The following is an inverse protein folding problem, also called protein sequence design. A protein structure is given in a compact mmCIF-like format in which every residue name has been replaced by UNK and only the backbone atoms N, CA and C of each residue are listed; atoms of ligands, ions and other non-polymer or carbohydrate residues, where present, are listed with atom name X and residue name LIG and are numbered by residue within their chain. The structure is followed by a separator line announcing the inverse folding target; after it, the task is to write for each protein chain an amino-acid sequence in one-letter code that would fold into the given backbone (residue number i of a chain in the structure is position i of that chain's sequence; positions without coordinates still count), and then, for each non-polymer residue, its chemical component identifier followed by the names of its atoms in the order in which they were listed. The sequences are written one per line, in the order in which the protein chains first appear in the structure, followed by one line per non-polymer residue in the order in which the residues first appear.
data_IF_775377546181
#
_entry.id   IF_775377546181
#
_cell.length_a   1.000
_cell.length_b   1.000
_cell.length_c   1.000
_cell.angle_alpha   90.00
_cell.angle_beta   90.00
_cell.angle_gamma   90.00
#
_symmetry.space_group_name_H-M   'P 1'
#
loop_
_entity.id
_entity.type
_entity.pdbx_description
1 polymer ?
#
# COMPACT_ATOMS: atom_id res chain seq x y z
N UNK A 1 -50.55 -36.11 39.31
CA UNK A 1 -50.32 -34.72 38.14
C UNK A 1 -49.12 -34.25 37.81
N UNK A 2 -48.07 -34.35 37.52
CA UNK A 2 -46.77 -33.71 37.41
C UNK A 2 -46.58 -32.42 36.46
N UNK A 3 -46.66 -31.41 37.22
CA UNK A 3 -46.25 -30.10 36.24
C UNK A 3 -45.33 -30.43 35.32
N UNK A 4 -44.80 -30.54 34.28
CA UNK A 4 -43.58 -30.05 33.50
C UNK A 4 -43.45 -28.87 33.47
N UNK A 5 -42.07 -28.13 34.24
CA UNK A 5 -41.67 -26.80 34.24
C UNK A 5 -41.27 -26.90 32.75
N UNK A 6 -41.60 -26.05 32.14
CA UNK A 6 -41.37 -25.54 30.66
C UNK A 6 -40.10 -24.73 30.80
N UNK A 7 -38.56 -25.18 30.12
CA UNK A 7 -37.65 -24.07 29.90
C UNK A 7 -37.97 -23.08 29.05
N UNK A 8 -37.13 -22.01 29.39
CA UNK A 8 -37.42 -20.92 28.01
C UNK A 8 -36.20 -21.19 27.49
N UNK A 9 -37.11 -21.04 26.33
CA UNK A 9 -36.07 -21.30 25.07
C UNK A 9 -35.26 -20.09 25.05
N UNK A 10 -33.88 -20.58 24.67
CA UNK A 10 -32.54 -19.66 24.61
C UNK A 10 -32.99 -18.36 23.39
N UNK A 11 -32.59 -16.86 23.46
CA UNK A 11 -33.29 -16.30 22.85
C UNK A 11 -32.42 -15.99 21.50
N UNK A 12 -33.07 -16.80 20.07
CA UNK A 12 -32.66 -16.90 18.83
C UNK A 12 -31.93 -15.65 18.65
N UNK A 13 -30.64 -15.91 18.21
CA UNK A 13 -29.54 -14.13 18.11
C UNK A 13 -30.22 -13.95 16.63
N UNK A 14 -30.44 -12.37 17.25
CA UNK A 14 -31.07 -11.85 15.93
C UNK A 14 -30.22 -11.50 14.77
N UNK A 15 -30.01 -12.00 13.58
CA UNK A 15 -29.55 -11.59 12.56
C UNK A 15 -29.52 -10.19 12.02
N UNK A 16 -28.60 -9.44 12.18
CA UNK A 16 -28.87 -7.85 11.97
C UNK A 16 -28.63 -8.16 11.06
N UNK A 17 -29.64 -7.71 10.06
CA UNK A 17 -29.44 -7.70 8.07
C UNK A 17 -28.01 -6.52 7.90
N UNK A 18 -27.01 -6.71 7.17
CA UNK A 18 -26.41 -5.78 7.00
C UNK A 18 -26.69 -4.56 6.30
N UNK A 19 -26.31 -3.26 6.41
CA UNK A 19 -27.45 -2.02 6.01
C UNK A 19 -26.49 -2.04 4.46
N UNK A 20 -27.46 -1.96 3.38
CA UNK A 20 -26.53 -1.86 2.14
C UNK A 20 -25.14 -0.91 2.48
N UNK A 21 -24.03 -1.45 1.69
CA UNK A 21 -23.22 0.08 1.59
C UNK A 21 -23.39 0.77 0.17
N UNK A 22 -22.58 2.05 0.67
CA UNK A 22 -22.87 3.06 -0.24
C UNK A 22 -21.21 3.38 -1.14
N UNK A 23 -21.78 2.57 -2.41
CA UNK A 23 -20.47 2.66 -3.40
C UNK A 23 -20.37 3.71 -4.34
N UNK A 24 -19.00 4.84 -4.70
CA UNK A 24 -18.78 5.69 -5.32
C UNK A 24 -17.29 5.35 -6.05
N UNK A 25 -17.42 5.26 -7.72
CA UNK A 25 -16.53 4.77 -8.33
C UNK A 25 -16.56 5.77 -9.68
N UNK A 26 -15.42 6.08 -9.38
CA UNK A 26 -15.34 7.38 -11.08
C UNK A 26 -14.11 7.18 -11.37
N UNK A 27 -14.27 7.28 -12.72
CA UNK A 27 -12.50 8.00 -13.53
C UNK A 27 -12.35 9.57 -12.95
N UNK A 28 -11.09 9.40 -13.04
CA UNK A 28 -10.53 10.48 -12.42
C UNK A 28 -10.19 11.57 -13.63
N UNK A 29 -10.75 12.91 -13.28
CA UNK A 29 -10.29 13.82 -14.93
C UNK A 29 -9.22 15.00 -14.58
N UNK A 30 -8.61 15.35 -13.44
CA UNK A 30 -7.85 15.88 -12.64
C UNK A 30 -7.71 15.92 -10.96
N UNK A 31 -6.26 15.62 -11.02
CA UNK A 31 -6.13 15.73 -9.51
C UNK A 31 -4.44 16.82 -9.17
N UNK A 32 -4.33 16.18 -7.68
CA UNK A 32 -3.07 16.59 -7.51
C UNK A 32 -2.67 16.32 -5.98
N UNK A 33 -1.54 16.24 -5.81
CA UNK A 33 -0.74 16.07 -4.74
C UNK A 33 -0.11 16.61 -3.55
N UNK A 34 -0.66 17.09 -2.25
CA UNK A 34 0.57 17.22 -1.71
C UNK A 34 0.99 16.26 -0.42
N UNK A 35 1.78 16.02 -0.45
CA UNK A 35 2.67 14.78 0.55
C UNK A 35 3.60 15.81 1.78
N UNK A 36 3.29 15.25 2.96
CA UNK A 36 3.58 16.10 4.15
C UNK A 36 4.02 15.35 4.95
N UNK A 37 4.76 15.63 6.15
CA UNK A 37 5.41 15.55 7.19
C UNK A 37 4.74 15.69 8.63
N UNK A 38 3.57 15.18 9.18
CA UNK A 38 3.49 15.87 10.80
C UNK A 38 3.61 15.17 11.88
N UNK A 39 3.97 15.73 13.36
CA UNK A 39 3.73 14.66 14.29
C UNK A 39 2.13 14.98 14.71
N UNK A 40 1.39 13.88 14.87
CA UNK A 40 0.04 13.74 15.50
C UNK A 40 -0.17 14.22 17.03
N UNK A 41 1.38 13.65 17.35
CA UNK A 41 0.98 13.74 18.93
C UNK A 41 2.14 14.45 19.23
N UNK A 42 1.90 15.56 19.85
CA UNK A 42 3.31 16.28 20.51
C UNK A 42 4.01 15.22 21.74
N UNK A 43 4.03 14.37 21.75
CA UNK A 43 4.44 13.17 22.75
C UNK A 43 5.04 12.44 22.26
N UNK A 44 4.69 12.28 20.95
CA UNK A 44 5.51 11.24 20.09
C UNK A 44 6.81 11.71 19.37
N UNK A 45 7.92 11.09 19.85
CA UNK A 45 8.72 11.24 18.42
C UNK A 45 8.75 11.36 17.19
N UNK A 46 7.52 10.12 17.04
CA UNK A 46 7.28 9.66 15.22
C UNK A 46 6.78 10.59 14.55
N UNK A 47 7.26 11.41 13.80
CA UNK A 47 6.68 12.18 12.51
C UNK A 47 5.55 11.21 11.52
N UNK A 48 4.38 11.63 11.20
CA UNK A 48 3.38 10.27 10.73
C UNK A 48 3.52 10.77 9.34
N UNK A 49 3.46 10.10 7.96
CA UNK A 49 3.34 10.85 6.75
C UNK A 49 2.34 10.66 6.85
N UNK A 50 1.79 12.06 5.53
CA UNK A 50 0.52 11.95 4.78
C UNK A 50 0.24 12.73 4.12
N UNK A 51 -0.43 12.28 2.86
CA UNK A 51 -0.90 12.76 1.61
C UNK A 51 -1.96 12.94 1.34
N UNK A 52 -2.12 14.21 1.32
CA UNK A 52 -3.65 15.25 0.38
C UNK A 52 -3.55 14.59 -0.50
N UNK A 53 -4.78 14.35 -1.01
CA UNK A 53 -5.08 14.12 -2.59
C UNK A 53 -6.66 14.67 -3.07
N UNK A 54 -6.66 15.67 -3.26
CA UNK A 54 -7.38 16.78 -3.96
C UNK A 54 -7.84 15.80 -5.86
N UNK A 55 -9.50 16.39 -6.36
CA UNK A 55 -9.11 15.84 -8.00
C UNK A 55 -10.80 15.94 -8.08
N UNK A 56 -11.19 15.63 -9.14
CA UNK A 56 -12.20 15.74 -9.86
C UNK A 56 -12.15 14.83 -10.44
N UNK A 57 -13.76 14.00 -10.56
CA UNK A 57 -14.18 13.21 -11.30
C UNK A 57 -14.55 12.93 -12.89
N UNK A 58 -14.84 12.82 -13.97
CA UNK A 58 -14.83 12.67 -15.20
C UNK A 58 -16.46 13.13 -16.01
N UNK A 59 -17.28 12.39 -14.36
CA UNK A 59 -18.76 12.27 -14.28
C UNK A 59 -18.97 12.17 -12.99
N UNK A 60 -20.05 12.91 -13.02
CA UNK A 60 -21.05 12.99 -11.68
C UNK A 60 -21.69 12.03 -10.76
N UNK A 61 -21.11 11.27 -10.17
CA UNK A 61 -21.20 10.38 -8.97
C UNK A 61 -22.66 10.44 -7.95
N UNK A 62 -23.39 10.53 -8.92
CA UNK A 62 -24.64 10.79 -8.26
C UNK A 62 -24.94 12.07 -7.23
N UNK A 63 -24.33 13.43 -7.87
CA UNK A 63 -24.11 14.59 -7.05
C UNK A 63 -22.90 14.38 -6.67
N UNK A 64 -21.76 13.88 -7.01
CA UNK A 64 -20.75 13.67 -6.80
C UNK A 64 -19.92 14.43 -7.71
N UNK A 65 -18.99 15.46 -7.68
CA UNK A 65 -18.30 16.09 -8.76
C UNK A 65 -16.74 16.24 -8.73
N UNK A 66 -15.72 16.02 -7.02
CA UNK A 66 -14.85 15.78 -6.43
C UNK A 66 -14.67 15.15 -5.53
N UNK A 67 -13.45 15.08 -5.48
CA UNK A 67 -12.82 14.50 -4.10
C UNK A 67 -11.52 15.41 -3.49
N UNK A 68 -11.68 14.69 -1.89
CA UNK A 68 -10.06 15.28 -0.99
C UNK A 68 -10.11 14.16 -0.22
N UNK A 69 -9.02 13.38 0.17
CA UNK A 69 -8.43 12.36 0.55
C UNK A 69 -7.36 13.17 1.60
N UNK A 70 -7.40 12.48 2.87
CA UNK A 70 -6.23 13.03 3.30
C UNK A 70 -6.02 11.07 3.85
N UNK A 71 -4.29 10.99 3.46
CA UNK A 71 -4.27 9.73 3.69
C UNK A 71 -2.89 9.87 4.89
N UNK A 72 -3.03 8.65 5.57
CA UNK A 72 -2.33 8.92 6.65
C UNK A 72 -1.85 7.75 6.65
N UNK A 73 -0.04 7.31 6.49
CA UNK A 73 0.90 6.72 6.57
C UNK A 73 1.03 6.00 7.91
N UNK A 74 -0.05 5.40 8.36
CA UNK A 74 0.37 4.75 10.19
C UNK A 74 -0.10 3.19 10.73
N UNK A 75 0.93 2.27 10.13
CA UNK A 75 0.26 0.85 11.02
C UNK A 75 0.18 0.54 12.65
N UNK A 76 1.06 1.24 13.80
CA UNK A 76 0.99 0.94 14.50
C UNK A 76 0.23 1.36 15.84
N UNK A 77 -0.91 2.06 14.70
CA UNK A 77 -2.16 2.15 15.97
C UNK A 77 -3.61 1.75 15.26
N UNK A 78 -3.56 0.82 14.38
CA UNK A 78 -4.32 -0.49 13.48
C UNK A 78 -4.45 -0.92 14.38
N UNK A 79 -3.87 -1.73 15.28
CA UNK A 79 -3.57 -2.66 16.31
C UNK A 79 -4.36 -2.59 17.16
N UNK A 80 -4.73 -1.43 17.88
CA UNK A 80 -5.73 -1.60 18.78
C UNK A 80 -7.18 -1.08 18.85
N UNK A 81 -7.56 -0.88 17.80
CA UNK A 81 -8.81 -0.50 17.52
C UNK A 81 -10.16 -1.69 16.99
N UNK A 82 -9.78 -2.49 17.73
CA UNK A 82 -11.46 -3.30 17.99
C UNK A 82 -12.05 -3.87 16.59
N UNK A 83 -11.74 -4.82 15.85
CA UNK A 83 -12.34 -6.19 15.03
C UNK A 83 -13.15 -5.43 14.02
N UNK A 84 -13.26 -4.02 13.92
CA UNK A 84 -13.69 -3.70 12.83
C UNK A 84 -13.23 -3.14 11.35
N UNK A 85 -13.86 -3.78 10.56
CA UNK A 85 -12.32 -3.59 9.05
C UNK A 85 -12.67 -2.11 8.37
N UNK A 86 -12.48 -1.04 9.77
CA UNK A 86 -12.69 0.28 8.50
C UNK A 86 -11.17 0.87 8.41
N UNK A 87 -11.34 1.12 6.83
CA UNK A 87 -9.99 2.02 6.87
C UNK A 87 -9.81 3.85 6.74
N UNK A 88 -11.68 4.20 7.49
CA UNK A 88 -11.41 5.97 7.22
C UNK A 88 -12.56 5.98 8.02
N UNK A 89 -13.18 7.45 7.86
CA UNK A 89 -13.88 8.14 8.20
C UNK A 89 -14.51 8.93 6.82
N UNK A 90 -15.35 9.09 6.57
CA UNK A 90 -16.05 10.17 5.21
C UNK A 90 -16.40 11.42 6.19
N UNK A 91 -15.91 12.57 6.13
CA UNK A 91 -16.61 13.46 7.03
C UNK A 91 -17.46 14.56 5.84
N UNK A 92 -17.60 14.59 4.93
CA UNK A 92 -18.81 15.17 3.88
C UNK A 92 -18.40 14.20 2.55
N UNK A 93 -20.06 14.09 1.73
CA UNK A 93 -20.49 13.20 1.08
C UNK A 93 -20.53 13.95 -0.36
N UNK A 94 -21.19 15.14 -0.29
CA UNK A 94 -21.72 16.32 -1.82
C UNK A 94 -21.37 17.80 -1.35
N UNK A 95 -20.79 18.31 -2.26
CA UNK A 95 -20.64 17.65 -3.50
C UNK A 95 -19.22 17.43 -4.18
N UNK A 96 -18.72 17.26 -2.76
CA UNK A 96 -17.54 16.82 -2.40
C UNK A 96 -17.27 15.91 -2.02
N UNK A 97 -16.48 14.33 -1.93
CA UNK A 97 -16.39 13.73 -0.93
C UNK A 97 -15.04 14.10 -0.31
N UNK A 98 -15.67 14.47 0.86
CA UNK A 98 -14.39 14.62 1.94
C UNK A 98 -14.28 13.70 2.65
N UNK A 99 -12.65 13.03 3.06
CA UNK A 99 -12.42 11.70 3.50
C UNK A 99 -11.11 11.48 3.92
N UNK A 100 -10.96 10.91 4.98
CA UNK A 100 -9.55 10.21 5.89
C UNK A 100 -9.48 8.92 5.95
N UNK A 101 -8.27 8.50 5.07
CA UNK A 101 -7.87 7.30 5.12
C UNK A 101 -6.34 7.47 6.11
N UNK A 102 -6.86 6.28 6.48
CA UNK A 102 -5.71 5.44 7.12
C UNK A 102 -5.08 3.99 6.86
N UNK A 103 -3.36 4.31 5.52
CA UNK A 103 -3.40 2.77 5.67
C UNK A 103 -2.18 2.28 6.13
N UNK A 104 -2.06 1.03 5.73
CA UNK A 104 -0.61 0.93 6.17
C UNK A 104 0.48 1.33 5.46
N UNK A 105 1.67 0.93 6.05
CA UNK A 105 3.24 1.62 5.49
C UNK A 105 3.42 0.81 3.80
N UNK A 106 2.92 0.01 3.59
CA UNK A 106 3.30 -0.93 2.48
C UNK A 106 2.15 -0.30 1.25
N UNK A 107 0.87 0.22 1.99
CA UNK A 107 -0.13 0.30 0.91
C UNK A 107 -0.13 2.22 0.45
N UNK A 108 0.58 2.78 1.69
CA UNK A 108 0.48 4.26 1.92
C UNK A 108 2.05 4.11 1.04
N UNK A 109 3.05 3.41 0.90
CA UNK A 109 4.11 3.37 0.18
C UNK A 109 3.42 2.98 -1.74
N UNK A 110 2.52 2.12 -1.65
CA UNK A 110 2.58 2.18 -2.97
C UNK A 110 1.52 3.11 -3.45
N UNK A 111 0.56 3.58 -2.78
CA UNK A 111 -0.01 4.60 -3.46
C UNK A 111 0.62 5.56 -3.77
N UNK A 112 1.49 6.52 -2.73
CA UNK A 112 2.70 7.18 -2.92
C UNK A 112 3.17 7.12 -4.50
N UNK A 113 3.84 6.12 -4.29
CA UNK A 113 4.22 5.88 -6.05
C UNK A 113 3.24 5.65 -7.17
N UNK A 114 2.20 5.42 -6.63
CA UNK A 114 0.89 5.43 -8.08
C UNK A 114 1.20 6.83 -8.31
N UNK A 115 0.80 7.72 -7.34
CA UNK A 115 0.77 9.12 -7.47
C UNK A 115 1.47 10.37 -7.91
N UNK A 116 2.79 10.19 -6.82
CA UNK A 116 3.97 10.54 -7.63
C UNK A 116 4.58 10.47 -9.10
N UNK A 117 4.13 9.01 -9.38
CA UNK A 117 3.86 8.78 -11.21
C UNK A 117 2.95 9.34 -12.10
N UNK A 118 2.08 10.68 -11.65
CA UNK A 118 1.05 10.87 -12.56
C UNK A 118 -0.13 10.04 -12.51
N UNK A 119 0.05 8.77 -12.06
CA UNK A 119 -0.92 7.48 -12.91
C UNK A 119 -2.04 7.16 -11.83
N UNK A 120 -2.62 8.11 -11.12
CA UNK A 120 -4.29 8.12 -11.04
C UNK A 120 -5.10 7.86 -11.60
N UNK A 121 -5.51 7.15 -12.34
CA UNK A 121 -6.92 6.62 -12.94
C UNK A 121 -8.58 6.94 -12.70
N UNK A 122 -8.62 5.77 -11.39
CA UNK A 122 -9.44 5.81 -10.73
C UNK A 122 -9.63 5.40 -9.42
N UNK A 123 -10.54 6.07 -8.85
CA UNK A 123 -11.16 5.81 -7.13
C UNK A 123 -12.31 5.28 -7.10
N UNK A 124 -12.29 4.16 -6.43
CA UNK A 124 -13.42 3.23 -5.74
C UNK A 124 -13.41 3.86 -4.21
N UNK A 125 -14.11 3.95 -4.02
CA UNK A 125 -14.80 4.46 -2.13
C UNK A 125 -16.10 3.94 -1.60
N UNK A 126 -16.05 2.69 -0.80
CA UNK A 126 -16.95 2.21 0.03
C UNK A 126 -17.39 2.47 0.83
N UNK A 127 -18.20 3.02 1.50
CA UNK A 127 -18.77 3.35 3.03
C UNK A 127 -20.40 3.21 3.41
N UNK A 128 -20.37 3.03 4.94
CA UNK A 128 -21.77 2.93 5.28
C UNK A 128 -22.54 3.94 5.16
N UNK A 129 -24.20 4.06 5.26
CA UNK A 129 -24.36 5.13 5.01
C UNK A 129 -24.27 6.10 6.29
N UNK A 130 -24.02 7.82 6.21
CA UNK A 130 -23.33 8.37 7.43
C UNK A 130 -24.55 8.27 8.42
N UNK A 131 -24.09 8.23 9.70
CA UNK A 131 -25.00 8.54 10.82
C UNK A 131 -24.26 9.59 11.32
N UNK A 132 -25.21 10.20 11.76
CA UNK A 132 -24.83 11.96 12.23
C UNK A 132 -23.30 12.71 11.88
N UNK A 133 -24.15 12.52 10.42
CA UNK A 133 -23.43 13.59 9.33
C UNK A 133 -21.85 12.98 9.27
N UNK A 134 -21.27 11.59 9.79
CA UNK A 134 -20.33 11.04 9.65
C UNK A 134 -20.09 9.37 9.17
N UNK A 135 -19.58 8.85 8.35
CA UNK A 135 -19.55 7.11 7.84
C UNK A 135 -18.47 6.69 7.29
N UNK A 136 -18.38 5.32 7.89
CA UNK A 136 -16.94 4.43 7.40
C UNK A 136 -16.82 4.61 6.51
N UNK A 137 -15.64 4.11 6.16
CA UNK A 137 -15.27 3.70 4.61
C UNK A 137 -14.38 1.96 5.04
N UNK A 138 -15.45 1.32 4.70
CA UNK A 138 -14.97 0.20 4.63
C UNK A 138 -13.97 -0.45 3.86
N UNK A 139 -14.01 0.22 2.12
CA UNK A 139 -12.79 0.03 1.72
C UNK A 139 -12.14 1.19 0.60
N UNK A 140 -11.29 1.28 0.53
CA UNK A 140 -10.80 2.28 -0.94
C UNK A 140 -10.13 1.37 -1.36
N UNK A 141 -10.08 2.22 -2.77
CA UNK A 141 -9.19 1.41 -4.10
C UNK A 141 -8.98 2.69 -4.95
N UNK A 142 -7.71 2.51 -5.12
CA UNK A 142 -6.95 3.48 -5.92
C UNK A 142 -6.41 2.38 -7.14
N UNK A 143 -6.50 3.03 -8.70
CA UNK A 143 -6.24 2.11 -9.74
C UNK A 143 -5.32 2.95 -10.47
N UNK A 144 -4.46 2.29 -11.19
CA UNK A 144 -3.89 3.17 -12.01
C UNK A 144 -3.50 2.43 -13.39
N UNK A 145 -4.52 2.73 -14.15
CA UNK A 145 -4.94 1.85 -15.74
C UNK A 145 -4.11 2.90 -16.73
N UNK A 146 -3.11 2.09 -17.02
CA UNK A 146 -1.78 2.68 -17.98
C UNK A 146 -3.18 2.92 -19.14
N UNK A 147 -4.05 3.34 -19.19
CA UNK A 147 -4.57 3.54 -20.80
C UNK A 147 -5.67 5.03 -20.79
N UNK A 148 -4.93 5.74 -21.29
CA UNK A 148 -5.43 6.55 -22.00
C UNK A 148 -4.54 7.59 -22.73
N UNK A 149 -3.90 7.18 -23.92
CA UNK A 149 -3.18 7.79 -24.92
C UNK A 149 -2.71 6.75 -25.63
N UNK A 150 -2.83 5.34 -26.22
CA UNK A 150 -2.79 4.34 -26.91
C UNK A 150 -4.02 4.63 -28.06
N UNK A 151 -4.52 5.88 -28.41
CA UNK A 151 -5.25 6.30 -29.74
C UNK A 151 -4.14 7.02 -30.67
N UNK A 152 -3.60 6.01 -31.54
CA UNK A 152 -3.15 6.63 -33.17
C UNK A 152 -1.64 6.78 -32.75
N UNK A 153 -0.53 5.78 -32.52
CA UNK A 153 0.31 5.26 -33.06
C UNK A 153 0.72 4.20 -32.76
N UNK A 154 1.27 3.79 -34.32
CA UNK A 154 1.76 2.03 -34.65
C UNK A 154 2.17 1.09 -33.78
N UNK A 155 1.80 0.34 -34.14
CA UNK A 155 2.77 -1.13 -33.07
C UNK A 155 3.61 -1.24 -33.81
N UNK A 156 5.22 -1.54 -32.90
CA UNK A 156 5.78 -2.42 -33.66
C UNK A 156 6.38 -3.38 -32.75
N UNK A 157 6.03 -4.77 -33.17
CA UNK A 157 6.72 -5.91 -32.73
C UNK A 157 7.45 -6.33 -31.68
N UNK A 158 7.94 -5.13 -30.58
CA UNK A 158 8.55 -5.53 -29.76
C UNK A 158 7.91 -5.84 -28.46
N UNK A 159 7.52 -6.59 -27.96
CA UNK A 159 7.33 -6.53 -26.65
C UNK A 159 7.97 -7.18 -25.48
N UNK A 160 8.94 -7.29 -25.67
CA UNK A 160 10.10 -8.13 -24.79
C UNK A 160 11.08 -6.76 -23.72
N UNK A 161 10.80 -5.33 -24.61
CA UNK A 161 12.18 -4.53 -23.92
C UNK A 161 11.43 -3.88 -22.91
N UNK A 162 10.07 -3.60 -22.91
CA UNK A 162 9.08 -3.31 -22.04
C UNK A 162 8.63 -4.01 -20.01
N UNK A 163 8.79 -5.58 -20.74
CA UNK A 163 8.79 -6.01 -19.09
C UNK A 163 10.30 -5.96 -18.75
N UNK A 164 11.23 -5.96 -19.47
CA UNK A 164 12.42 -5.90 -18.86
C UNK A 164 12.68 -4.60 -18.41
N UNK A 165 12.46 -3.37 -18.96
CA UNK A 165 12.58 -2.24 -18.35
C UNK A 165 11.70 -2.24 -16.87
N UNK A 166 11.06 -2.56 -16.80
CA UNK A 166 9.98 -2.50 -15.45
C UNK A 166 10.19 -3.26 -14.68
N UNK A 167 11.04 -4.71 -14.67
CA UNK A 167 12.35 -5.59 -14.17
C UNK A 167 13.14 -4.86 -13.67
N UNK A 168 13.84 -4.12 -14.55
CA UNK A 168 15.09 -3.01 -14.19
C UNK A 168 14.83 -1.90 -13.05
N UNK A 169 13.58 -1.51 -13.60
CA UNK A 169 13.13 -0.31 -12.51
C UNK A 169 12.65 -0.49 -11.35
N UNK A 170 12.14 -1.82 -11.40
CA UNK A 170 11.73 -2.70 -9.43
C UNK A 170 12.90 -3.15 -9.11
N UNK A 171 14.10 -3.52 -9.86
CA UNK A 171 15.39 -3.70 -9.14
C UNK A 171 16.00 -2.87 -8.77
N UNK A 172 16.02 -1.72 -9.73
CA UNK A 172 16.57 -0.40 -8.81
C UNK A 172 15.88 0.13 -7.57
N UNK A 173 14.76 0.43 -7.41
CA UNK A 173 13.74 0.34 -6.34
C UNK A 173 14.26 -0.24 -5.51
N UNK A 174 13.69 -1.64 -5.58
CA UNK A 174 14.36 -2.68 -4.40
C UNK A 174 15.16 -2.11 -4.00
N UNK A 175 17.17 -2.33 -4.65
CA UNK A 175 18.14 -1.79 -4.37
C UNK A 175 18.43 -0.52 -3.73
N UNK A 176 17.30 0.32 -4.11
CA UNK A 176 17.33 1.75 -3.31
C UNK A 176 16.61 1.75 -1.86
N UNK A 177 15.26 0.75 -1.58
CA UNK A 177 14.73 0.49 -0.30
C UNK A 177 15.79 -0.35 0.44
N UNK A 178 16.84 -1.65 -0.23
CA UNK A 178 17.36 -2.23 0.67
C UNK A 178 18.75 -0.99 1.21
N UNK A 179 18.86 -0.06 0.33
CA UNK A 179 20.03 0.83 1.08
C UNK A 179 19.50 1.63 2.75
N UNK A 180 18.39 2.00 2.24
CA UNK A 180 17.88 2.74 2.94
C UNK A 180 17.20 1.55 4.56
N UNK A 181 16.61 0.95 4.24
CA UNK A 181 16.40 -0.30 5.26
C UNK A 181 17.81 -0.22 6.13
N UNK A 182 18.94 -0.73 5.32
CA UNK A 182 19.83 -1.15 5.70
C UNK A 182 20.32 -2.14 5.89
N UNK A 183 19.43 -3.46 5.35
CA UNK A 183 19.73 -4.98 5.61
C UNK A 183 20.46 -5.53 5.25
N UNK A 184 21.30 -6.22 7.05
CA UNK A 184 22.24 -7.38 6.76
C UNK A 184 22.03 -9.01 6.35
N UNK A 185 22.74 -8.94 5.03
CA UNK A 185 22.87 -10.45 4.96
C UNK A 185 23.76 -11.24 6.28
N UNK A 186 23.22 -12.41 6.87
CA UNK A 186 23.99 -13.26 7.71
C UNK A 186 24.52 -13.96 6.33
N UNK A 187 25.67 -15.05 6.98
CA UNK A 187 26.40 -16.11 6.38
C UNK A 187 25.67 -17.50 5.76
N UNK A 188 24.62 -17.52 6.99
CA UNK A 188 23.63 -18.76 6.27
C UNK A 188 22.41 -18.34 5.02
N UNK A 189 22.03 -17.08 4.82
CA UNK A 189 21.05 -16.40 3.72
C UNK A 189 22.16 -16.17 2.45
N UNK A 190 23.35 -15.76 2.98
CA UNK A 190 24.55 -15.29 1.46
C UNK A 190 24.64 -17.27 1.44
N UNK A 191 25.13 -18.08 1.79
CA UNK A 191 24.84 -19.63 1.19
C UNK A 191 23.76 -19.67 0.53
N UNK A 192 22.86 -20.03 0.78
CA UNK A 192 21.46 -19.99 0.11
C UNK A 192 21.35 -19.22 -1.06
N UNK A 193 21.38 -17.90 -0.74
CA UNK A 193 21.91 -17.42 -2.30
C UNK A 193 22.35 -17.70 -3.23
N UNK A 194 23.63 -17.95 -2.77
CA UNK A 194 24.84 -18.85 -3.94
C UNK A 194 24.33 -19.85 -4.30
N UNK A 195 24.05 -21.11 -3.74
CA UNK A 195 23.60 -22.10 -3.58
C UNK A 195 24.79 -23.18 -3.47
N UNK A 196 25.64 -22.41 -2.10
CA UNK A 196 26.63 -23.22 -2.15
C UNK A 196 26.96 -22.90 -0.54
N UNK A 197 27.68 -23.99 0.29
CA UNK A 197 28.31 -24.19 1.30
C UNK A 197 29.42 -23.49 2.31
N UNK A 198 28.87 -23.45 3.30
CA UNK A 198 29.71 -22.33 4.11
C UNK A 198 31.55 -22.77 4.06
N UNK A 199 32.02 -23.58 3.91
CA UNK A 199 33.19 -23.68 3.17
C UNK A 199 33.57 -23.01 2.04
N UNK A 200 32.60 -23.66 1.18
CA UNK A 200 32.56 -22.98 -0.08
C UNK A 200 33.05 -21.37 -0.58
N UNK A 201 31.72 -20.72 0.50
CA UNK A 201 31.73 -19.00 0.59
C UNK A 201 32.60 -18.66 1.05
N UNK A 202 33.18 -19.41 2.11
CA UNK A 202 34.86 -18.85 2.61
C UNK A 202 35.93 -18.58 1.51
N UNK A 203 36.26 -20.07 0.92
CA UNK A 203 36.89 -19.63 -0.19
C UNK A 203 36.56 -18.97 -1.13
N UNK A 204 35.89 -18.56 -1.94
CA UNK A 204 34.99 -17.85 -2.65
C UNK A 204 35.17 -16.17 -1.95
N UNK A 205 35.53 -15.96 -0.99
CA UNK A 205 35.64 -14.51 -0.61
C UNK A 205 36.75 -14.56 -0.05
N UNK A 206 37.85 -15.41 -0.03
CA UNK A 206 39.54 -15.42 0.32
C UNK A 206 39.89 -15.10 -0.87
N UNK A 207 39.10 -15.64 -2.06
CA UNK A 207 39.94 -15.22 -3.74
C UNK A 207 39.49 -14.08 -3.97
N UNK A 208 38.97 -13.35 -3.50
CA UNK A 208 37.70 -12.30 -4.05
C UNK A 208 37.03 -12.51 -4.84
N UNK A 209 36.13 -13.38 -5.38
CA UNK A 209 35.30 -13.68 -6.17
C UNK A 209 33.85 -13.50 -5.39
N UNK A 210 34.21 -12.73 -4.41
CA UNK A 210 32.55 -12.32 -3.20
C UNK A 210 32.65 -11.35 -2.63
N UNK A 211 31.93 -10.10 -2.57
CA UNK A 211 32.86 -9.35 -1.51
C UNK A 211 32.88 -9.69 -0.06
N UNK A 212 33.88 -8.94 0.79
CA UNK A 212 34.22 -9.19 1.58
C UNK A 212 33.14 -8.61 3.20
N UNK A 213 32.34 -9.49 3.70
CA UNK A 213 31.66 -9.29 4.90
C UNK A 213 32.49 -8.11 5.87
N UNK A 214 31.08 -7.78 5.94
CA UNK A 214 31.90 -6.59 7.39
C UNK A 214 32.01 -6.69 8.37
N UNK A 215 32.73 -6.19 9.82
CA UNK A 215 33.43 -6.71 10.64
C UNK A 215 32.65 -7.31 11.79
N UNK A 216 31.39 -7.29 11.38
CA UNK A 216 29.98 -8.08 12.07
C UNK A 216 29.87 -9.83 11.40
N UNK A 217 30.36 -9.84 10.13
CA UNK A 217 31.01 -10.96 9.82
C UNK A 217 29.16 -11.01 9.05
N UNK A 218 28.88 -9.84 8.43
CA UNK A 218 27.42 -10.02 7.93
C UNK A 218 27.68 -9.07 6.38
N UNK A 219 27.35 -9.15 5.41
CA UNK A 219 27.25 -8.18 4.38
C UNK A 219 25.85 -7.29 3.87
N UNK A 220 26.27 -5.95 3.64
CA UNK A 220 25.24 -5.26 2.95
C UNK A 220 24.02 -5.80 1.75
N UNK A 221 23.11 -5.91 2.00
CA UNK A 221 22.18 -6.09 0.82
C UNK A 221 22.85 -5.60 -0.20
N UNK A 222 22.52 -4.24 -0.49
CA UNK A 222 22.99 -3.11 -1.48
C UNK A 222 24.28 -4.05 -1.81
N UNK A 223 25.50 -3.82 -1.59
CA UNK A 223 26.26 -4.10 -2.33
C UNK A 223 26.47 -5.66 -2.79
N UNK A 224 25.88 -6.54 -1.69
CA UNK A 224 25.90 -7.87 -2.76
C UNK A 224 24.52 -7.64 -4.12
N UNK A 225 23.88 -7.00 -4.17
CA UNK A 225 23.13 -6.76 -5.33
C UNK A 225 24.13 -5.94 -6.30
N UNK A 226 24.64 -5.03 -6.07
CA UNK A 226 25.43 -4.07 -6.98
C UNK A 226 26.49 -5.34 -7.33
N UNK A 227 27.09 -6.17 -6.35
CA UNK A 227 28.18 -7.39 -7.23
C UNK A 227 27.36 -8.15 -8.33
N UNK A 228 26.26 -8.87 -7.85
CA UNK A 228 25.39 -9.75 -8.54
C UNK A 228 25.25 -8.64 -10.08
N UNK A 229 24.96 -8.01 -10.20
CA UNK A 229 24.44 -6.99 -11.54
C UNK A 229 25.48 -6.36 -12.50
N UNK A 230 26.23 -7.07 -11.86
CA UNK A 230 28.04 -6.98 -12.77
C UNK A 230 28.59 -7.94 -13.32
N UNK A 231 28.11 -9.27 -12.77
CA UNK A 231 27.81 -10.23 -13.63
C UNK A 231 29.28 -11.41 -12.68
N UNK A 232 28.57 -11.78 -11.35
CA UNK A 232 29.69 -12.13 -10.40
C UNK A 232 29.76 -13.52 -10.40
#
# INVERSE_FOLDING_TARGET
MVKRRVMPSDPVPKVRLRTPLIARSGLVSAWDVDVGAASLDSRAKSSTLYLELCGEFLEDLSGVTSFELLVIGDIDRVSEIDRRCWVGNVLRCRPLIECVVTLNAPEFQALLTVVTAGRLSTLDVRFEPPRYGSAFIQSVRFNSSQAISAVLTEQPSCAQPEVLRRLDAMTSALASLARLTGARLTRAEMCNRLGVTSNTLTSRVRRGDVPTPSKDGKWLLAEVMEWESRGG
#
